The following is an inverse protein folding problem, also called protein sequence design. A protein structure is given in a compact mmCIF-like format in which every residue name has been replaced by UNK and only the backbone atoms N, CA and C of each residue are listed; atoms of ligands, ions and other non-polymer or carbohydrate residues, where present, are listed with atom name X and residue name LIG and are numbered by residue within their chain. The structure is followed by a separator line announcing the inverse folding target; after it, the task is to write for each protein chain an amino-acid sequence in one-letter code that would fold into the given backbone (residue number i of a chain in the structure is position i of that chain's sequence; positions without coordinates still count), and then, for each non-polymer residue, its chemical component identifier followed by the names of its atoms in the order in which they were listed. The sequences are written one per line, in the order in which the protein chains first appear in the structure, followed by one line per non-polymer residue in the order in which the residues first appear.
data_IF_503120732757
#
_entry.id   IF_503120732757
#
_cell.length_a   1.000
_cell.length_b   1.000
_cell.length_c   1.000
_cell.angle_alpha   90.00
_cell.angle_beta   90.00
_cell.angle_gamma   90.00
#
_symmetry.space_group_name_H-M   'P 1'
#
loop_
_entity.id
_entity.type
_entity.pdbx_description
1 polymer ?
#
# COMPACT_ATOMS: atom_id res chain seq x y z
N UNK A 1 11.68 -14.37 14.95
CA UNK A 1 11.72 -14.40 13.38
C UNK A 1 11.34 -13.59 12.42
N UNK A 2 11.35 -13.61 11.20
CA UNK A 2 11.05 -12.75 10.08
C UNK A 2 9.39 -12.54 9.96
N UNK A 3 9.42 -11.45 10.18
CA UNK A 3 7.42 -11.52 9.99
C UNK A 3 6.96 -11.77 8.55
N UNK A 4 6.86 -12.86 8.51
CA UNK A 4 6.03 -13.06 6.62
C UNK A 4 4.67 -12.06 6.49
N UNK A 5 5.35 -11.88 4.78
CA UNK A 5 4.03 -10.95 4.66
C UNK A 5 3.72 -11.06 3.02
N UNK A 6 2.36 -10.95 2.82
CA UNK A 6 1.98 -10.76 1.42
C UNK A 6 1.98 -8.79 0.92
N UNK A 7 2.42 -8.48 -0.02
CA UNK A 7 1.85 -7.15 -0.59
C UNK A 7 0.97 -7.24 -1.59
N UNK A 8 0.21 -6.51 -1.02
CA UNK A 8 -0.85 -6.23 -2.52
C UNK A 8 -0.50 -4.87 -3.08
N UNK A 9 -0.73 -4.68 -4.28
CA UNK A 9 0.02 -3.82 -5.16
C UNK A 9 0.05 -3.23 -6.56
N UNK A 10 -0.17 -2.43 -7.05
CA UNK A 10 -0.32 -1.62 -8.19
C UNK A 10 0.63 -1.04 -8.81
N UNK A 11 2.23 -1.86 -8.87
CA UNK A 11 3.49 -0.88 -8.79
C UNK A 11 3.48 0.34 -9.78
N UNK A 12 3.30 1.42 -8.83
CA UNK A 12 3.87 2.66 -8.82
C UNK A 12 5.25 2.71 -8.36
N UNK A 13 5.53 3.66 -8.25
CA UNK A 13 7.04 4.44 -7.71
C UNK A 13 7.35 4.50 -6.28
N UNK A 14 6.17 4.44 -5.93
CA UNK A 14 6.25 4.49 -4.06
C UNK A 14 5.91 3.30 -3.93
N UNK A 15 5.59 2.13 -4.68
CA UNK A 15 5.14 0.76 -4.15
C UNK A 15 6.64 0.37 -4.47
N UNK A 16 6.97 0.41 -5.90
CA UNK A 16 8.74 -0.43 -6.04
C UNK A 16 9.65 0.57 -4.78
N UNK A 17 9.42 1.19 -4.53
CA UNK A 17 10.21 1.81 -2.90
C UNK A 17 9.79 0.92 -1.93
N UNK A 18 8.80 0.31 -1.47
CA UNK A 18 8.22 0.26 -0.18
C UNK A 18 8.66 -1.55 -1.07
N UNK A 19 8.50 -1.98 -1.71
CA UNK A 19 8.89 -3.61 -2.15
C UNK A 19 10.03 -3.53 -1.86
N UNK A 20 10.98 -2.66 -2.63
CA UNK A 20 12.61 -2.67 -2.39
C UNK A 20 12.86 -2.56 -0.55
N UNK A 21 12.26 -1.82 -0.03
CA UNK A 21 12.20 -1.71 1.49
C UNK A 21 12.30 -3.06 2.14
N UNK A 22 10.97 -3.44 1.73
CA UNK A 22 10.63 -5.04 2.67
C UNK A 22 11.96 -6.25 2.01
N UNK A 23 12.58 -5.90 0.96
CA UNK A 23 13.28 -6.65 0.44
C UNK A 23 14.82 -6.87 0.92
N UNK A 24 14.85 -5.86 1.26
CA UNK A 24 16.18 -4.97 2.27
C UNK A 24 16.06 -5.16 3.31
N UNK A 25 15.04 -5.67 3.95
CA UNK A 25 14.64 -5.60 5.60
C UNK A 25 14.62 -7.30 5.92
N UNK A 26 16.02 -7.59 6.81
CA UNK A 26 16.06 -8.60 7.45
C UNK A 26 14.77 -9.35 7.75
N UNK A 27 13.97 -8.28 9.13
CA UNK A 27 13.03 -8.65 9.62
C UNK A 27 12.03 -8.81 9.20
N UNK A 28 12.01 -9.03 7.51
CA UNK A 28 10.58 -9.19 6.54
C UNK A 28 11.31 -10.59 6.15
N UNK A 29 10.05 -11.78 5.86
CA UNK A 29 10.27 -12.57 4.86
C UNK A 29 8.85 -11.88 3.84
N UNK A 30 9.29 -11.68 2.89
CA UNK A 30 8.06 -11.58 1.18
C UNK A 30 7.59 -12.95 0.94
N UNK A 31 6.29 -13.03 1.53
CA UNK A 31 5.84 -14.74 0.43
C UNK A 31 5.43 -14.61 -0.46
N UNK A 32 5.07 -13.35 -0.84
CA UNK A 32 4.75 -13.21 -2.10
C UNK A 32 4.14 -11.59 -2.90
N UNK A 33 3.97 -11.52 -4.50
CA UNK A 33 3.40 -10.50 -4.37
C UNK A 33 2.02 -10.99 -4.95
N UNK A 34 0.96 -9.86 -4.70
CA UNK A 34 -0.41 -10.10 -5.39
C UNK A 34 -0.30 -8.40 -6.29
N UNK A 35 -0.98 -8.41 -7.31
CA UNK A 35 -1.16 -7.34 -8.22
C UNK A 35 -2.83 -6.95 -8.44
N UNK A 36 -2.75 -5.43 -7.86
CA UNK A 36 -3.88 -4.56 -8.40
C UNK A 36 -4.15 -3.78 -9.60
N UNK A 37 -5.26 -2.95 -9.79
CA UNK A 37 -5.08 -2.12 -10.96
C UNK A 37 -4.83 -0.38 -9.54
N UNK A 38 -4.89 0.56 -9.96
CA UNK A 38 -4.47 2.01 -9.43
C UNK A 38 -3.76 2.45 -10.26
N UNK A 39 -2.35 3.14 -9.55
CA UNK A 39 -1.39 3.79 -10.69
C UNK A 39 -1.36 3.16 -11.84
N UNK A 40 -1.56 1.95 -12.27
CA UNK A 40 -1.35 1.41 -13.23
C UNK A 40 -2.24 0.12 -13.40
N UNK A 41 -2.87 0.38 -14.76
CA UNK A 41 -3.47 -1.32 -14.98
C UNK A 41 -3.17 -2.48 -14.60
N UNK A 42 -3.74 -3.39 -13.41
CA UNK A 42 -3.16 -4.89 -13.16
C UNK A 42 -2.53 -5.83 -14.17
N UNK A 43 -2.60 -5.79 -15.47
CA UNK A 43 -1.36 -6.53 -16.44
C UNK A 43 -0.02 -5.93 -15.88
N UNK A 44 -0.24 -4.24 -16.28
CA UNK A 44 1.12 -3.91 -16.04
C UNK A 44 1.86 -3.68 -14.51
N UNK A 45 0.80 -3.98 -13.66
CA UNK A 45 1.22 -3.87 -12.11
C UNK A 45 2.06 -5.13 -12.01
N UNK A 46 1.36 -6.20 -12.81
CA UNK A 46 1.76 -7.58 -12.48
C UNK A 46 2.77 -7.87 -13.27
N UNK A 47 3.79 -7.06 -14.66
CA UNK A 47 4.54 -7.03 -15.22
C UNK A 47 5.78 -6.41 -14.60
N UNK A 48 5.53 -5.07 -13.97
CA UNK A 48 6.39 -4.52 -12.59
C UNK A 48 7.10 -5.26 -11.57
N UNK A 49 5.59 -5.76 -10.87
CA UNK A 49 6.02 -6.78 -9.82
C UNK A 49 7.23 -7.80 -9.85
N UNK A 50 6.97 -8.13 -11.36
CA UNK A 50 8.24 -9.48 -12.16
C UNK A 50 9.16 -8.56 -12.00
N UNK A 51 9.32 -7.11 -12.36
CA UNK A 51 10.68 -6.74 -12.97
C UNK A 51 10.69 -6.25 -11.78
N UNK A 52 10.53 -6.12 -10.51
CA UNK A 52 11.34 -5.50 -9.10
C UNK A 52 11.54 -6.79 -8.67
N UNK A 53 11.01 -7.64 -8.65
CA UNK A 53 11.43 -8.98 -7.95
C UNK A 53 12.85 -9.51 -8.72
N UNK A 54 13.05 -9.57 -9.66
CA UNK A 54 14.09 -9.65 -10.57
C UNK A 54 14.91 -8.72 -10.41
N UNK A 55 14.73 -7.68 -10.46
CA UNK A 55 16.03 -6.71 -10.17
C UNK A 55 16.50 -6.76 -8.81
N UNK A 56 15.57 -6.77 -7.76
CA UNK A 56 16.45 -7.26 -6.72
C UNK A 56 16.90 -8.80 -6.78
N UNK A 57 16.94 -9.28 -7.09
CA UNK A 57 17.74 -10.69 -7.21
C UNK A 57 16.84 -11.91 -6.55
N UNK A 58 15.74 -11.46 -6.85
CA UNK A 58 14.93 -12.65 -6.13
C UNK A 58 13.42 -13.03 -6.92
N UNK A 59 13.63 -13.38 -7.77
CA UNK A 59 12.27 -14.36 -8.85
C UNK A 59 11.99 -15.46 -8.51
N UNK A 60 12.34 -16.25 -7.28
CA UNK A 60 11.44 -16.92 -6.36
C UNK A 60 10.17 -16.66 -5.41
N UNK A 61 10.43 -15.16 -5.58
CA UNK A 61 8.99 -14.70 -4.94
C UNK A 61 7.86 -14.80 -6.21
N UNK A 62 6.80 -15.48 -5.74
CA UNK A 62 5.67 -15.64 -6.60
C UNK A 62 4.60 -14.39 -6.62
N UNK A 63 4.63 -13.69 -7.91
CA UNK A 63 3.87 -12.62 -8.05
C UNK A 63 2.19 -13.64 -8.97
N UNK A 64 1.02 -13.23 -8.53
CA UNK A 64 -0.01 -13.49 -8.22
C UNK A 64 -0.94 -12.40 -9.07
N UNK A 65 -1.36 -12.35 -10.10
CA UNK A 65 -2.36 -11.68 -10.59
C UNK A 65 -3.86 -11.72 -10.43
N UNK A 66 -4.13 -10.37 -9.92
CA UNK A 66 -5.24 -9.97 -9.34
C UNK A 66 -6.57 -9.60 -10.21
N UNK A 67 -7.40 -9.11 -9.60
CA UNK A 67 -8.71 -8.25 -10.28
C UNK A 67 -8.22 -7.23 -10.98
N UNK A 68 -8.58 -7.33 -12.27
CA UNK A 68 -8.45 -5.59 -13.64
C UNK A 68 -10.11 -5.01 -13.23
N UNK A 69 -10.80 -5.03 -12.08
CA UNK A 69 -11.85 -4.61 -12.12
C UNK A 69 -12.25 -4.15 -10.77
N UNK A 70 -12.91 -2.92 -10.08
CA UNK A 70 -13.24 -3.05 -8.82
C UNK A 70 -14.80 -3.69 -9.06
N UNK A 71 -15.23 -3.75 -7.80
CA UNK A 71 -16.36 -4.23 -7.22
C UNK A 71 -17.51 -3.83 -7.70
N UNK A 72 -17.89 -2.52 -7.43
CA UNK A 72 -19.48 -2.37 -8.15
C UNK A 72 -18.89 -0.92 -8.90
N UNK A 73 -18.01 -0.22 -8.53
CA UNK A 73 -17.92 1.30 -9.38
C UNK A 73 -17.27 1.13 -10.63
N UNK A 74 -17.14 1.89 -11.59
CA UNK A 74 -16.52 1.71 -12.68
C UNK A 74 -14.66 1.90 -12.69
N UNK A 75 -13.77 1.53 -13.47
CA UNK A 75 -12.76 1.50 -12.77
C UNK A 75 -12.28 3.15 -12.83
N UNK A 76 -11.51 3.44 -12.39
CA UNK A 76 -10.90 4.95 -12.98
C UNK A 76 -9.74 4.83 -14.07
N UNK A 77 -9.37 5.64 -14.92
CA UNK A 77 -8.51 5.55 -15.24
C UNK A 77 -6.78 5.47 -14.42
N UNK A 78 -5.74 4.93 -14.98
CA UNK A 78 -4.71 4.66 -14.16
C UNK A 78 -3.91 6.33 -13.66
N UNK A 79 -3.18 6.41 -12.86
CA UNK A 79 -2.61 7.37 -12.55
C UNK A 79 -0.91 7.48 -13.48
N UNK A 80 -1.25 7.69 -14.47
CA UNK A 80 -0.30 7.22 -15.48
C UNK A 80 0.43 8.95 -15.08
N UNK A 81 -0.28 9.85 -15.05
CA UNK A 81 0.33 11.58 -14.99
C UNK A 81 0.88 11.57 -13.53
N UNK A 82 1.18 10.74 -12.91
CA UNK A 82 1.68 11.20 -11.68
C UNK A 82 3.02 9.59 -11.28
N UNK A 83 3.18 8.45 -12.13
CA UNK A 83 4.06 7.74 -12.28
C UNK A 83 4.45 7.17 -13.41
N UNK A 84 4.00 7.93 -14.42
CA UNK A 84 4.48 7.69 -15.91
C UNK A 84 3.48 6.47 -16.40
N UNK A 85 3.82 6.55 -17.77
CA UNK A 85 3.00 5.49 -18.68
C UNK A 85 3.56 4.40 -18.37
N UNK A 86 5.03 3.38 -18.21
CA UNK A 86 4.93 2.35 -17.77
C UNK A 86 5.22 2.30 -16.09
N UNK A 87 4.16 2.67 -15.07
CA UNK A 87 4.07 3.25 -13.84
C UNK A 87 5.57 3.05 -13.13
N UNK A 88 6.95 3.42 -13.48
CA UNK A 88 7.76 3.60 -13.05
C UNK A 88 8.81 4.56 -13.10
N UNK A 89 8.19 5.91 -13.09
CA UNK A 89 8.69 7.16 -13.98
C UNK A 89 9.44 7.01 -15.33
N UNK A 90 8.88 6.53 -16.18
CA UNK A 90 9.25 6.31 -17.65
C UNK A 90 10.65 6.11 -17.96
N UNK A 91 10.71 5.11 -16.97
CA UNK A 91 12.91 4.59 -17.20
C UNK A 91 12.79 3.41 -18.46
N UNK A 92 11.40 2.65 -18.87
CA UNK A 92 11.14 1.79 -19.48
C UNK A 92 12.29 0.61 -19.33
N UNK A 93 12.43 -0.23 -18.17
CA UNK A 93 12.46 -1.27 -18.29
C UNK A 93 12.68 -2.53 -18.96
N UNK A 94 13.08 -2.82 -19.60
CA UNK A 94 13.25 -4.44 -19.80
C UNK A 94 12.03 -5.68 -19.59
N UNK A 95 11.12 -5.83 -20.63
CA UNK A 95 10.35 -7.15 -19.72
C UNK A 95 10.79 -7.82 -19.21
N UNK A 96 9.76 -8.08 -18.17
CA UNK A 96 10.28 -9.46 -17.21
C UNK A 96 10.95 -10.80 -17.95
N UNK A 97 11.30 -11.73 -17.11
CA UNK A 97 11.58 -12.97 -17.78
C UNK A 97 11.14 -13.96 -17.38
N UNK A 98 10.35 -13.49 -15.96
CA UNK A 98 9.75 -14.51 -14.97
C UNK A 98 8.64 -14.40 -15.60
N UNK A 99 7.33 -15.32 -15.25
CA UNK A 99 5.74 -15.23 -14.96
C UNK A 99 5.08 -15.20 -13.85
N UNK A 100 4.07 -14.41 -13.29
CA UNK A 100 2.84 -14.76 -12.79
C UNK A 100 2.63 -15.92 -12.82
N UNK A 101 2.37 -16.46 -11.01
CA UNK A 101 1.70 -17.81 -11.42
C UNK A 101 0.50 -17.75 -11.50
N UNK A 102 -0.22 -18.85 -12.28
CA UNK A 102 -1.71 -19.23 -12.94
C UNK A 102 -2.65 -18.99 -12.05
N UNK A 103 -2.21 -18.80 -10.43
CA UNK A 103 -3.33 -18.30 -9.57
C UNK A 103 -3.37 -17.38 -9.52
N UNK A 104 -4.77 -17.23 -9.34
CA UNK A 104 -5.18 -15.69 -8.99
C UNK A 104 -5.15 -15.13 -7.46
N UNK A 105 -4.85 -13.77 -7.45
CA UNK A 105 -4.21 -12.80 -6.42
C UNK A 105 -4.83 -13.57 -5.17
N UNK A 106 -6.42 -13.41 -4.74
CA UNK A 106 -7.71 -13.48 -4.09
C UNK A 106 -7.25 -15.45 -3.45
N UNK A 107 -7.38 -16.17 -4.21
CA UNK A 107 -6.84 -17.72 -4.29
C UNK A 107 -5.92 -17.55 -3.60
N UNK A 108 -4.01 -16.83 -4.08
CA UNK A 108 -3.04 -17.17 -3.39
C UNK A 108 -2.88 -16.34 -2.11
N UNK A 109 -3.98 -15.41 -1.56
CA UNK A 109 -3.99 -15.10 -0.47
C UNK A 109 -4.66 -15.95 0.65
N UNK A 110 -5.72 -16.53 0.18
CA UNK A 110 -6.48 -17.18 0.77
C UNK A 110 -6.02 -18.89 1.21
N UNK A 111 -5.09 -19.21 0.07
CA UNK A 111 -4.34 -20.62 0.19
C UNK A 111 -2.82 -20.64 1.53
N UNK A 112 -2.39 -19.11 1.00
CA UNK A 112 -0.93 -18.98 1.57
C UNK A 112 -1.11 -18.70 3.35
N UNK A 113 -2.95 -17.92 3.86
CA UNK A 113 -2.67 -17.60 4.61
C UNK A 113 -3.72 -19.09 5.58
N UNK A 114 -4.28 -19.95 4.72
CA UNK A 114 -4.99 -20.59 5.75
C UNK A 114 -3.87 -21.81 5.85
N UNK A 115 -2.80 -22.13 5.42
CA UNK A 115 -1.71 -23.07 5.21
C UNK A 115 -0.77 -22.50 6.55
N UNK A 116 -1.12 -21.08 6.91
CA UNK A 116 -0.25 -20.82 8.03
C UNK A 116 -1.01 -20.27 9.09
N UNK A 117 -1.88 -20.33 9.65
CA UNK A 117 -3.05 -19.75 10.29
C UNK A 117 -2.07 -18.73 11.40
N UNK A 118 -2.39 -16.83 11.34
CA UNK A 118 -1.65 -16.36 12.57
C UNK A 118 -0.76 -15.56 11.96
N UNK A 119 0.27 -16.40 11.05
CA UNK A 119 1.48 -16.12 11.23
C UNK A 119 1.78 -14.83 9.90
N UNK A 120 0.88 -14.52 8.41
CA UNK A 120 0.79 -14.09 7.51
C UNK A 120 0.52 -12.42 7.83
N UNK A 121 1.10 -11.79 7.65
CA UNK A 121 0.43 -10.05 7.44
C UNK A 121 0.44 -9.49 6.12
N UNK A 122 -1.14 -8.78 5.88
CA UNK A 122 -0.83 -8.67 4.66
C UNK A 122 -0.99 -7.23 4.45
N UNK A 123 -0.19 -6.84 3.76
CA UNK A 123 -0.16 -5.41 3.20
C UNK A 123 -0.63 -4.62 2.12
N UNK A 124 -1.94 -4.37 2.16
CA UNK A 124 -2.32 -3.81 0.39
C UNK A 124 -1.63 -2.25 1.03
N UNK A 125 -1.16 -2.06 0.03
CA UNK A 125 -0.20 -0.57 -0.72
C UNK A 125 -1.38 -0.44 -2.06
N UNK A 126 -2.75 -1.20 -2.65
CA UNK A 126 -3.05 -0.59 -3.25
C UNK A 126 -4.78 -0.71 -3.25
N UNK A 127 -5.93 -0.78 -4.14
CA UNK A 127 -6.92 -0.57 -3.70
C UNK A 127 -7.11 -2.02 -3.68
N UNK A 128 -8.52 -2.13 -2.53
CA UNK A 128 -8.57 -3.35 -1.62
C UNK A 128 -9.85 -4.41 -2.24
N UNK A 129 -9.33 -4.64 -3.13
CA UNK A 129 -10.50 -5.50 -3.93
C UNK A 129 -9.85 -6.97 -4.14
N UNK A 130 -8.43 -7.16 -4.05
CA UNK A 130 -8.21 -8.65 -4.27
C UNK A 130 -8.20 -9.02 -2.56
N UNK A 131 -8.04 -8.49 -1.35
CA UNK A 131 -8.46 -9.15 0.15
C UNK A 131 -10.35 -8.42 0.25
N UNK A 132 -10.88 -7.65 -0.45
CA UNK A 132 -12.45 -8.02 -0.27
C UNK A 132 -12.93 -9.28 -0.96
N UNK A 133 -12.54 -9.96 -2.11
CA UNK A 133 -12.49 -11.01 -2.73
C UNK A 133 -12.06 -12.18 -2.10
N UNK A 134 -10.78 -12.13 -1.64
CA UNK A 134 -10.40 -13.33 -0.52
C UNK A 134 -11.52 -13.30 0.44
N UNK A 135 -12.20 -12.34 0.71
CA UNK A 135 -12.64 -12.56 2.03
C UNK A 135 -14.20 -13.32 1.73
N UNK A 136 -14.42 -12.73 0.42
CA UNK A 136 -15.91 -13.39 0.27
C UNK A 136 -15.51 -15.14 -0.84
N UNK A 137 -14.47 -15.37 -1.02
CA UNK A 137 -14.01 -16.87 -1.25
C UNK A 137 -13.71 -17.91 0.29
N UNK A 138 -13.22 -17.37 1.54
CA UNK A 138 -13.19 -17.79 2.54
C UNK A 138 -13.33 -16.71 4.19
N UNK A 139 -14.61 -16.94 4.19
CA UNK A 139 -14.67 -15.72 5.50
C UNK A 139 -14.09 -16.13 6.50
N UNK A 140 -13.45 -16.86 7.12
CA UNK A 140 -12.59 -17.51 8.07
C UNK A 140 -11.35 -16.34 7.81
N UNK A 141 -10.74 -16.32 6.41
CA UNK A 141 -9.37 -15.34 6.30
C UNK A 141 -9.44 -14.50 7.52
N UNK A 142 -10.27 -14.07 7.92
CA UNK A 142 -10.30 -12.91 9.44
C UNK A 142 -9.94 -13.24 10.64
N UNK A 143 -9.86 -14.80 10.75
CA UNK A 143 -9.52 -15.31 11.93
C UNK A 143 -8.07 -15.95 12.05
N UNK A 144 -7.72 -15.48 10.50
CA UNK A 144 -6.18 -16.56 10.34
C UNK A 144 -5.03 -15.98 9.66
N UNK A 145 -5.53 -14.48 9.44
CA UNK A 145 -4.63 -13.30 9.00
C UNK A 145 -3.89 -12.88 10.44
N UNK A 146 -2.63 -12.60 10.15
CA UNK A 146 -1.86 -12.12 11.56
C UNK A 146 -2.59 -10.71 11.96
N UNK A 147 -2.38 -9.91 10.75
CA UNK A 147 -2.39 -8.82 10.94
C UNK A 147 -2.70 -8.11 9.28
N UNK A 148 -3.63 -6.84 8.82
CA UNK A 148 -3.91 -6.55 7.82
C UNK A 148 -3.77 -5.13 8.15
N UNK A 149 -2.06 -4.44 7.47
CA UNK A 149 -1.76 -2.73 7.51
C UNK A 149 -1.92 -2.38 6.41
N UNK A 150 -2.83 -1.73 5.71
CA UNK A 150 -3.45 -0.61 4.60
C UNK A 150 -2.72 0.67 4.43
N UNK A 151 -2.17 0.61 3.41
CA UNK A 151 -1.52 2.37 2.92
C UNK A 151 -3.18 2.69 2.49
N UNK A 152 -3.71 3.45 3.16
CA UNK A 152 -4.74 4.28 2.41
C UNK A 152 -5.98 4.72 3.46
N UNK A 153 -6.52 5.89 2.88
CA UNK A 153 -7.49 7.05 3.96
C UNK A 153 -7.19 7.63 4.25
N UNK A 154 -7.94 8.52 4.68
CA UNK A 154 -7.93 9.78 5.29
C UNK A 154 -8.77 9.95 5.92
N UNK A 155 -8.52 10.40 7.39
CA UNK A 155 -9.25 10.17 8.54
C UNK A 155 -9.19 11.95 8.85
N UNK A 156 -8.43 12.76 9.19
CA UNK A 156 -8.21 14.00 9.96
C UNK A 156 -7.98 15.08 8.65
N UNK A 157 -7.70 14.64 7.67
CA UNK A 157 -6.89 15.05 6.28
C UNK A 157 -7.77 15.28 5.43
N UNK A 158 -7.67 16.10 4.38
CA UNK A 158 -8.26 15.66 3.07
C UNK A 158 -7.55 14.70 1.74
N UNK A 159 -8.71 14.17 1.07
CA UNK A 159 -7.78 13.53 0.15
C UNK A 159 -6.97 13.87 -0.80
N UNK A 160 -6.21 12.98 -1.89
CA UNK A 160 -5.52 13.66 -2.55
C UNK A 160 -5.98 13.24 -4.26
N UNK A 161 -7.08 12.75 -4.02
CA UNK A 161 -8.00 12.33 -5.73
C UNK A 161 -8.80 13.62 -5.32
N UNK A 162 -9.84 13.99 -4.28
CA UNK A 162 -10.73 14.53 -4.08
C UNK A 162 -10.38 15.41 -3.05
N UNK A 163 -10.87 16.40 -2.32
CA UNK A 163 -11.13 16.76 -0.78
C UNK A 163 -11.77 15.80 -0.03
N UNK A 164 -12.43 14.64 -0.40
CA UNK A 164 -13.01 13.66 0.73
C UNK A 164 -11.85 12.18 0.49
N UNK A 165 -11.25 11.73 -0.39
CA UNK A 165 -11.01 10.97 -0.76
C UNK A 165 -9.40 10.42 -1.14
N UNK A 166 -9.00 9.90 -0.33
CA UNK A 166 -7.61 8.77 -0.91
C UNK A 166 -7.67 8.09 -2.24
N UNK A 167 -6.42 7.87 -3.17
CA UNK A 167 -6.67 6.98 -4.35
C UNK A 167 -6.96 5.88 -4.26
N UNK A 168 -6.25 4.54 -3.28
CA UNK A 168 -6.63 3.51 -2.78
C UNK A 168 -8.18 3.25 -2.54
N UNK A 169 -8.43 3.63 -1.78
CA UNK A 169 -9.78 3.96 -1.33
C UNK A 169 -11.00 4.22 -2.45
N UNK A 170 -11.14 5.30 -2.93
CA UNK A 170 -11.69 6.04 -4.20
C UNK A 170 -11.50 5.30 -5.23
N UNK A 171 -10.79 4.47 -5.52
CA UNK A 171 -10.38 3.31 -6.54
C UNK A 171 -11.13 2.08 -6.39
N UNK A 172 -11.70 1.41 -5.60
CA UNK A 172 -12.87 0.46 -3.91
C UNK A 172 -12.79 0.72 -3.59
N UNK A 173 -13.86 1.49 -3.08
CA UNK A 173 -14.74 2.40 -1.82
C UNK A 173 -15.46 0.93 -1.30
N UNK A 174 -16.27 -0.01 -2.11
CA UNK A 174 -16.81 -0.80 -1.66
C UNK A 174 -15.73 -2.00 -1.20
N UNK A 175 -14.77 -3.15 -1.64
CA UNK A 175 -14.14 -3.06 -1.12
C UNK A 175 -13.57 -2.78 0.09
N UNK A 176 -13.17 -1.65 0.15
CA UNK A 176 -12.46 -1.02 1.23
C UNK A 176 -13.45 -1.01 2.80
N UNK A 177 -14.44 -0.44 2.39
CA UNK A 177 -15.93 -0.92 3.38
C UNK A 177 -15.90 -2.26 3.97
N UNK A 178 -15.91 -3.03 2.85
CA UNK A 178 -15.73 -4.51 3.47
C UNK A 178 -14.51 -5.21 4.45
N UNK A 179 -13.20 -4.17 3.84
CA UNK A 179 -12.29 -4.63 4.07
C UNK A 179 -12.02 -4.53 6.12
N UNK A 180 -12.47 -2.76 6.02
CA UNK A 180 -12.21 -2.78 7.62
C UNK A 180 -13.17 -2.95 8.17
N UNK A 181 -14.62 -3.39 7.72
CA UNK A 181 -15.74 -4.45 8.92
C UNK A 181 -15.66 -5.75 8.72
N UNK A 182 -14.26 -6.21 8.20
CA UNK A 182 -14.33 -7.98 8.32
C UNK A 182 -14.32 -8.77 9.70
N UNK A 183 -13.41 -7.68 10.80
CA UNK A 183 -13.40 -8.37 11.93
C UNK A 183 -11.87 -8.81 12.20
N UNK A 184 -11.42 -8.76 10.96
CA UNK A 184 -9.77 -8.96 11.67
C UNK A 184 -8.83 -8.05 12.12
N UNK A 185 -7.53 -7.99 12.79
CA UNK A 185 -6.55 -7.11 12.85
C UNK A 185 -6.14 -6.13 12.07
N UNK A 186 -6.62 -4.36 11.88
CA UNK A 186 -6.50 -3.72 10.70
C UNK A 186 -5.90 -1.91 11.31
N UNK A 187 -4.55 -2.37 10.58
CA UNK A 187 -3.86 -0.97 11.11
C UNK A 187 -4.49 0.01 9.76
N UNK A 188 -4.50 1.60 9.33
CA UNK A 188 -4.96 2.23 8.38
C UNK A 188 -3.66 3.35 8.48
N UNK A 189 -2.72 3.23 7.46
CA UNK A 189 -1.67 4.24 7.73
C UNK A 189 -1.52 5.00 6.26
N UNK A 190 -2.68 6.02 6.63
CA UNK A 190 -3.94 6.94 5.42
C UNK A 190 -2.86 8.23 5.07
N UNK A 191 -3.13 8.96 4.86
CA UNK A 191 -2.62 10.24 4.22
C UNK A 191 -2.55 11.19 5.23
N UNK A 192 -3.29 10.88 6.30
CA UNK A 192 -3.03 12.15 7.91
C UNK A 192 -1.44 11.63 8.35
N UNK A 193 -0.49 10.48 8.08
CA UNK A 193 0.70 10.14 8.09
C UNK A 193 1.45 10.36 7.17
N UNK A 194 1.44 9.63 5.97
CA UNK A 194 2.14 9.86 4.76
C UNK A 194 1.98 11.26 4.15
N UNK A 195 1.75 12.04 4.33
CA UNK A 195 1.99 13.29 4.01
C UNK A 195 2.89 13.71 5.11
N UNK A 196 2.94 13.99 6.22
CA UNK A 196 4.06 14.62 7.00
C UNK A 196 5.31 13.97 7.13
N UNK A 197 5.69 12.71 6.16
CA UNK A 197 7.15 12.40 5.68
C UNK A 197 7.54 12.53 4.55
N UNK A 198 8.29 13.20 4.08
CA UNK A 198 8.76 14.23 2.88
C UNK A 198 10.25 13.69 2.29
N UNK A 199 10.66 12.58 1.41
CA UNK A 199 11.86 12.21 1.38
C UNK A 199 11.97 14.05 0.21
N UNK A 200 12.69 15.03 0.25
CA UNK A 200 13.21 15.94 0.21
C UNK A 200 14.28 15.51 -1.07
N UNK A 201 14.65 16.53 -2.05
CA UNK A 201 15.30 16.74 -3.29
C UNK A 201 17.03 16.07 -2.71
N UNK A 202 17.50 16.86 -1.07
CA UNK A 202 18.39 16.38 -0.91
C UNK A 202 18.67 14.77 -0.30
N UNK A 203 17.64 14.56 0.65
CA UNK A 203 17.61 13.78 0.75
C UNK A 203 17.60 12.90 -0.56
N UNK A 204 17.11 12.54 -1.22
CA UNK A 204 17.07 11.52 -2.63
C UNK A 204 18.26 11.72 -3.34
N UNK A 205 19.25 12.84 -3.35
CA UNK A 205 20.44 13.09 -3.91
C UNK A 205 21.49 12.39 -3.16
N UNK A 206 21.20 12.38 -1.43
CA UNK A 206 22.23 11.66 -0.50
C UNK A 206 21.80 10.00 -0.67
N UNK A 207 21.18 9.99 -0.69
CA UNK A 207 20.71 8.28 -1.00
C UNK A 207 21.20 7.77 -2.02
N UNK A 208 20.70 8.31 -3.55
CA UNK A 208 21.47 8.15 -5.05
C UNK A 208 23.56 7.77 -4.98
N UNK A 209 23.78 9.01 -3.98
CA UNK A 209 25.26 9.34 -3.74
C UNK A 209 25.43 7.91 -2.99
N UNK A 210 24.89 7.65 -2.13
CA UNK A 210 25.63 6.27 -1.88
C UNK A 210 26.20 4.83 -2.69
N UNK A 211 25.95 4.68 -3.98
CA UNK A 211 26.10 3.86 -4.50
C UNK A 211 25.69 3.01 -4.76
N UNK A 212 24.74 2.56 -4.16
CA UNK A 212 23.46 1.42 -3.79
C UNK A 212 22.83 0.89 -5.14
N UNK A 213 22.98 -0.14 -5.94
CA UNK A 213 22.30 -0.36 -7.13
C UNK A 213 20.08 -0.18 -6.53
N UNK A 214 19.43 -0.65 -5.19
CA UNK A 214 18.68 0.35 -5.18
C UNK A 214 18.24 1.14 -5.07
N UNK A 215 19.19 2.03 -4.36
CA UNK A 215 19.28 3.45 -4.04
C UNK A 215 19.41 4.63 -5.71
N UNK A 216 20.04 3.76 -6.37
CA UNK A 216 20.31 4.28 -7.82
C UNK A 216 19.07 4.52 -8.57
N UNK A 217 18.59 2.81 -8.50
CA UNK A 217 16.98 2.47 -9.18
C UNK A 217 16.05 3.44 -8.80
N UNK A 218 16.27 3.19 -7.49
CA UNK A 218 14.71 4.08 -6.91
C UNK A 218 14.80 5.71 -7.24
N UNK A 219 16.11 6.58 -6.84
CA UNK A 219 16.62 7.84 -7.53
C UNK A 219 16.25 7.73 -9.02
N UNK A 220 16.30 7.07 -10.10
CA UNK A 220 16.23 6.84 -11.46
C UNK A 220 14.34 7.19 -11.41
N UNK A 221 13.71 6.42 -10.90
CA UNK A 221 12.32 6.31 -11.03
C UNK A 221 11.56 7.15 -10.09
N UNK A 222 11.92 7.80 -9.41
CA UNK A 222 11.74 8.86 -8.56
C UNK A 222 11.58 10.16 -8.94
N UNK A 223 12.06 10.44 -10.09
CA UNK A 223 12.69 11.70 -10.92
C UNK A 223 10.88 12.22 -11.33
N UNK A 224 9.74 11.61 -12.03
CA UNK A 224 9.12 11.98 -12.64
C UNK A 224 7.68 12.04 -11.35
N UNK A 225 8.05 10.94 -10.81
CA UNK A 225 6.77 11.22 -9.26
C UNK A 225 7.43 12.70 -8.56
N UNK A 226 8.65 13.00 -7.99
CA UNK A 226 8.83 14.10 -7.54
C UNK A 226 8.41 15.52 -8.79
N UNK A 227 8.10 15.35 -9.67
CA UNK A 227 8.45 16.51 -10.71
C UNK A 227 6.45 16.90 -10.51
N UNK A 228 6.02 15.77 -10.65
CA UNK A 228 4.09 15.76 -10.66
C UNK A 228 4.23 16.66 -8.96
N UNK A 229 4.63 16.16 -8.05
CA UNK A 229 4.55 16.62 -6.53
C UNK A 229 5.20 18.51 -6.45
N UNK A 230 5.75 18.34 -7.01
CA UNK A 230 6.71 20.10 -7.21
C UNK A 230 5.88 20.74 -7.94
N UNK A 231 4.98 20.41 -9.55
CA UNK A 231 4.21 21.27 -10.09
C UNK A 231 2.48 21.15 -9.73
N UNK A 232 2.68 20.47 -8.79
CA UNK A 232 1.13 20.53 -8.13
C UNK A 232 1.00 20.87 -6.93
N UNK A 233 2.08 21.14 -6.06
CA UNK A 233 1.95 21.53 -4.78
C UNK A 233 3.14 22.62 -4.23
N UNK A 234 4.19 22.50 -5.39
CA UNK A 234 5.23 23.59 -5.18
C UNK A 234 5.91 22.63 -4.15
N UNK A 235 6.42 21.41 -3.94
CA UNK A 235 6.73 20.20 -2.91
C UNK A 235 8.48 20.07 -3.87
N UNK A 236 9.29 20.81 -2.75
CA UNK A 236 10.77 20.21 -3.09
C UNK A 236 11.12 19.34 -2.24
N UNK A 237 10.82 17.49 -3.15
CA UNK A 237 10.61 16.20 -2.72
C UNK A 237 9.20 15.37 -2.86
N UNK A 238 9.24 14.20 -2.27
CA UNK A 238 7.65 13.63 -2.88
C UNK A 238 7.41 13.13 -1.49
N UNK A 239 6.10 12.93 -1.13
CA UNK A 239 5.71 12.26 0.25
C UNK A 239 6.16 10.58 -0.36
N UNK A 240 5.89 10.05 1.41
CA UNK A 240 6.18 8.50 1.48
C UNK A 240 5.41 7.80 2.04
N UNK A 241 4.34 7.60 0.99
CA UNK A 241 2.92 6.87 1.03
C UNK A 241 3.69 5.33 1.31
N UNK A 242 3.63 4.41 0.27
CA UNK A 242 3.62 2.97 0.53
C UNK A 242 4.69 2.37 1.55
N UNK A 243 6.26 3.40 1.13
CA UNK A 243 7.24 3.07 2.21
C UNK A 243 6.85 3.39 3.57
N UNK A 244 5.83 3.98 3.92
CA UNK A 244 5.83 3.75 5.59
C UNK A 244 4.63 3.02 5.94
N UNK A 245 4.04 2.28 5.51
CA UNK A 245 3.42 0.51 5.62
C UNK A 245 4.38 -0.06 5.96
N UNK A 246 5.45 -0.15 5.24
CA UNK A 246 6.45 -1.01 5.44
C UNK A 246 7.21 -0.84 6.63
N UNK A 247 7.64 0.66 6.92
CA UNK A 247 7.91 1.17 7.88
C UNK A 247 7.20 0.81 9.04
N UNK A 248 5.63 0.79 9.30
CA UNK A 248 5.23 0.55 10.06
C UNK A 248 5.52 -0.77 10.73
N UNK A 249 5.23 -1.82 9.49
CA UNK A 249 5.73 -3.40 9.84
C UNK A 249 6.85 -3.52 10.05
N UNK A 250 8.07 -2.63 10.21
CA UNK A 250 9.27 -2.99 10.88
C UNK A 250 9.21 -2.41 12.26
N UNK A 251 8.86 -1.26 12.69
CA UNK A 251 9.05 -0.58 13.71
C UNK A 251 7.17 0.16 14.00
N UNK A 252 6.42 -0.51 14.45
CA UNK A 252 5.31 0.35 14.65
C UNK A 252 5.54 1.85 15.91
N UNK A 253 6.67 1.76 16.47
CA UNK A 253 6.90 2.38 17.09
C UNK A 253 7.22 4.26 16.74
N UNK A 254 7.47 4.23 15.33
CA UNK A 254 7.67 4.88 14.35
C UNK A 254 6.27 5.97 14.50
N UNK A 255 4.92 5.16 14.83
CA UNK A 255 3.40 5.66 14.65
C UNK A 255 2.71 5.92 16.06
N UNK A 256 1.48 7.03 16.37
CA UNK A 256 0.80 6.81 17.07
C UNK A 256 -0.95 6.40 16.42
N UNK A 257 -1.02 5.86 16.79
CA UNK A 257 -2.62 5.15 16.82
C UNK A 257 -3.64 5.91 17.23
N UNK A 258 -4.66 6.54 17.02
CA UNK A 258 -6.08 6.07 17.31
C UNK A 258 -6.83 4.96 16.95
N UNK A 259 -7.51 4.06 18.03
CA UNK A 259 -8.45 2.89 18.24
C UNK A 259 -9.51 2.82 17.66
N UNK A 260 -10.31 2.89 16.90
CA UNK A 260 -11.78 3.40 16.37
C UNK A 260 -12.41 2.76 14.83
N UNK A 261 -13.78 2.22 15.10
CA UNK A 261 -14.30 1.91 13.57
C UNK A 261 -14.42 2.91 12.95
N UNK A 262 -14.09 2.14 11.69
CA UNK A 262 -13.67 2.73 9.91
C UNK A 262 -14.85 2.38 9.18
N UNK A 263 -15.50 3.20 8.59
CA UNK A 263 -16.37 2.86 7.54
C UNK A 263 -16.17 4.23 6.59
N UNK A 264 -16.62 3.49 5.37
CA UNK A 264 -15.74 4.17 4.07
C UNK A 264 -17.67 4.89 3.34
N UNK A 265 -17.49 5.37 2.55
CA UNK A 265 -18.39 5.99 2.10
C UNK A 265 -18.52 5.58 0.35
N UNK A 266 -19.55 4.91 -0.16
CA UNK A 266 -19.69 4.27 -1.21
C UNK A 266 -20.18 5.29 -2.23
N UNK A 267 -20.96 6.03 -1.94
CA UNK A 267 -21.52 6.75 -3.06
C UNK A 267 -21.42 8.49 -3.08
N UNK A 268 -22.15 9.00 -3.94
CA UNK A 268 -22.29 10.29 -3.81
C UNK A 268 -21.04 11.41 -3.64
N UNK A 269 -20.73 12.63 -3.53
CA UNK A 269 -19.91 13.51 -3.45
C UNK A 269 -18.96 13.05 -2.39
N UNK A 270 -19.06 12.11 -1.73
CA UNK A 270 -17.81 12.22 -0.65
C UNK A 270 -17.26 10.50 -0.85
N UNK A 271 -17.33 10.07 -2.22
CA UNK A 271 -17.25 8.44 -2.43
C UNK A 271 -15.67 7.73 -2.04
N UNK A 272 -15.23 7.42 -1.33
CA UNK A 272 -14.03 6.97 -0.67
C UNK A 272 -13.96 7.34 0.07
N UNK A 273 -14.71 8.10 1.25
CA UNK A 273 -14.31 8.92 2.15
C UNK A 273 -13.73 8.26 3.58
N UNK A 274 -12.88 7.65 4.19
CA UNK A 274 -12.88 7.61 5.21
C UNK A 274 -13.29 7.96 6.80
N UNK A 275 -14.21 7.59 7.33
CA UNK A 275 -14.86 8.15 8.66
C UNK A 275 -14.58 7.20 9.83
N UNK A 276 -13.51 7.60 10.43
CA UNK A 276 -12.99 7.01 11.67
C UNK A 276 -14.10 7.21 12.77
N UNK A 277 -14.75 6.62 13.94
CA UNK A 277 -15.52 6.92 14.69
C UNK A 277 -14.41 7.30 16.26
N UNK A 278 -13.97 8.49 16.30
CA UNK A 278 -13.34 8.52 17.40
C UNK A 278 -13.85 8.98 18.77
N UNK A 279 -15.05 9.32 19.05
CA UNK A 279 -16.08 9.16 20.25
C UNK A 279 -16.93 8.04 20.70
N UNK A 280 -17.17 7.06 19.78
CA UNK A 280 -17.46 5.91 20.46
C UNK A 280 -18.38 6.08 21.44
N UNK A 281 -19.25 7.08 21.89
CA UNK A 281 -20.01 7.41 22.77
C UNK A 281 -20.90 8.26 22.05
N UNK A 282 -22.07 7.10 21.47
CA UNK A 282 -23.29 7.61 21.18
C UNK A 282 -24.70 7.61 21.74
N UNK A 283 -26.33 8.55 21.37
CA UNK A 283 -27.00 8.15 22.15
C UNK A 283 -27.62 6.84 21.64
N UNK A 284 -27.49 6.78 20.44
CA UNK A 284 -28.47 5.99 19.68
C UNK A 284 -27.42 4.82 18.60
N UNK A 285 -27.70 3.82 18.28
CA UNK A 285 -26.72 2.99 17.46
C UNK A 285 -27.03 3.78 15.76
N UNK A 286 -25.53 3.32 15.16
CA UNK A 286 -25.32 4.08 14.34
C UNK A 286 -24.65 3.32 12.88
N UNK A 287 -23.74 3.78 11.71
CA UNK A 287 -23.57 3.18 11.18
C UNK A 287 -22.49 2.02 11.39
N UNK A 288 -21.52 2.83 12.46
CA UNK A 288 -20.07 2.25 12.97
C UNK A 288 -20.47 1.09 14.14
N UNK A 289 -22.29 1.65 15.11
CA UNK A 289 -21.71 0.73 16.11
C UNK A 289 -21.89 -1.10 15.67
N UNK A 290 -21.10 -1.66 16.73
CA UNK A 290 -20.65 -2.85 16.90
C UNK A 290 -19.64 -3.11 15.72
N UNK A 291 -18.96 -2.43 14.66
CA UNK A 291 -18.22 -2.42 13.98
C UNK A 291 -16.45 -2.85 14.79
N UNK A 292 -15.60 -3.60 13.66
CA UNK A 292 -14.54 -4.11 14.48
C UNK A 292 -13.38 -2.40 14.75
N UNK A 293 -12.96 -2.66 15.68
CA UNK A 293 -12.24 -1.18 15.62
C UNK A 293 -10.84 -1.24 14.93
N UNK A 294 -10.31 -0.26 14.35
CA UNK A 294 -8.98 -0.56 13.48
C UNK A 294 -7.97 0.72 14.08
N UNK A 295 -7.01 0.33 13.89
CA UNK A 295 -5.53 1.35 14.47
C UNK A 295 -6.08 2.39 13.25
N UNK A 296 -5.65 3.29 13.56
CA UNK A 296 -5.56 4.63 12.60
C UNK A 296 -4.19 5.50 12.71
N UNK A 297 -3.15 5.42 11.80
CA UNK A 297 -2.23 6.09 12.45
C UNK A 297 -2.06 7.54 11.80
N UNK A 298 -2.46 8.11 13.18
CA UNK A 298 -2.41 10.12 12.89
C UNK A 298 -1.07 10.73 13.51
N UNK A 299 0.11 10.39 13.58
CA UNK A 299 1.42 10.80 13.92
C UNK A 299 2.17 9.85 13.48
N UNK A 300 3.74 10.36 12.97
CA UNK A 300 4.98 9.67 12.54
C UNK A 300 6.13 10.22 12.85
N UNK A 301 6.97 9.59 13.15
CA UNK A 301 8.52 10.19 13.77
C UNK A 301 9.08 10.02 12.50
N UNK A 302 8.80 11.02 10.70
CA UNK A 302 9.36 11.09 10.10
C UNK A 302 11.17 11.26 10.03
N UNK A 303 11.72 11.92 10.46
CA UNK A 303 13.16 11.29 11.05
C UNK A 303 13.88 10.32 10.81
N UNK A 304 12.85 9.54 12.34
CA UNK A 304 13.39 8.07 12.49
C UNK A 304 13.09 6.91 11.07
N UNK A 305 11.76 7.27 10.72
CA UNK A 305 11.54 6.65 9.30
C UNK A 305 12.54 6.96 8.40
N UNK A 306 12.57 8.01 7.96
CA UNK A 306 13.79 8.41 6.75
C UNK A 306 15.26 8.11 7.42
N UNK A 307 15.45 7.74 8.60
CA UNK A 307 16.44 6.89 8.69
C UNK A 307 16.90 5.56 8.63
N UNK A 308 15.88 4.83 8.90
CA UNK A 308 15.41 3.46 8.79
C UNK A 308 15.61 2.97 7.14
N UNK A 309 14.97 3.76 6.56
CA UNK A 309 14.66 3.81 4.90
C UNK A 309 15.73 3.68 3.96
N UNK A 310 16.74 5.04 4.74
CA UNK A 310 17.94 4.96 4.55
C UNK A 310 19.07 3.97 4.11
N UNK A 311 19.00 3.48 5.95
CA UNK A 311 19.93 2.32 5.93
C UNK A 311 19.52 0.67 4.97
N UNK A 312 17.94 0.89 5.16
CA UNK A 312 18.00 -0.61 4.42
C UNK A 312 18.06 -0.45 2.96
N UNK A 313 17.76 0.29 2.08
CA UNK A 313 18.64 1.10 0.65
C UNK A 313 19.75 1.32 0.31
N UNK A 314 20.29 1.95 1.53
CA UNK A 314 21.77 1.71 1.37
C UNK A 314 22.80 0.68 1.56
N UNK A 315 22.05 -0.39 1.80
CA UNK A 315 22.79 -1.50 2.48
C UNK A 315 22.75 -2.80 1.23
#
# INVERSE_FOLDING_TARGET
MPKKIIIDTDPGVDDAMAILLALKSPEIELVGLTTIFGNVYTPLATQNALRLVEFAGRPDIPVAHGAELPLIVPLESAADFVHGSDGLGNVNLPPPRSQAIAKPAAQFIVETVMAQPGEITLVPIGPLTNLALALALEPRLAENVAEVVVMGGAAAVNGNVSPAAEANIINDPHAADKVFTAGWPVTMVGLDVTLQTIMTDDYMAALNASGSPAAQFIYAISRFYRDFHYDTHGLAGMHTHDPSVIAFVLDPGLFTTVRGPVRVVTEGIAIGQTLLDRSQNWHQPNPWTDQPPVNVCLGVDSERLLTLYQQRITA
#
